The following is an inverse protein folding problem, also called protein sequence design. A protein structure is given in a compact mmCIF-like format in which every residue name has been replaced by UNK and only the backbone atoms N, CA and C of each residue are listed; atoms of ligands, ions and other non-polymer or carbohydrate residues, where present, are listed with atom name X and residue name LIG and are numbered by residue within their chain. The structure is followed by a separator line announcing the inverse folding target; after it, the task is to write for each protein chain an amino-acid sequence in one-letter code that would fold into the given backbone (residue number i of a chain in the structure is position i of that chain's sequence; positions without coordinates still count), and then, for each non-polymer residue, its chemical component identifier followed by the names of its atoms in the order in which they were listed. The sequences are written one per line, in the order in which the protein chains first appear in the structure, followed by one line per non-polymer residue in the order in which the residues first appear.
data_IF_161862434121
#
_entry.id   IF_161862434121
#
_cell.length_a   1.000
_cell.length_b   1.000
_cell.length_c   1.000
_cell.angle_alpha   90.00
_cell.angle_beta   90.00
_cell.angle_gamma   90.00
#
_symmetry.space_group_name_H-M   'P 1'
#
loop_
_entity.id
_entity.type
_entity.pdbx_description
1 polymer ?
#
# COMPACT_ATOMS: atom_id res chain seq x y z
N UNK A 1 23.83 -0.84 17.10
CA UNK A 1 23.21 -0.85 16.13
C UNK A 1 22.16 -1.72 16.23
N UNK A 2 20.37 -1.40 16.18
CA UNK A 2 19.15 -2.63 16.87
C UNK A 2 19.37 -3.18 15.36
N UNK A 3 19.36 -4.51 15.40
CA UNK A 3 18.79 -5.74 14.49
C UNK A 3 17.35 -5.82 14.88
N UNK A 4 16.28 -5.39 13.94
CA UNK A 4 15.34 -5.61 13.70
C UNK A 4 14.73 -7.32 13.83
N UNK A 5 14.23 -7.48 15.08
CA UNK A 5 13.25 -8.87 15.61
C UNK A 5 12.07 -8.64 14.57
N UNK A 6 12.38 -9.12 13.24
CA UNK A 6 10.65 -9.25 12.68
C UNK A 6 9.48 -10.14 13.31
N UNK A 7 10.39 -11.11 13.63
CA UNK A 7 9.56 -12.01 14.84
C UNK A 7 8.56 -11.76 15.28
N UNK A 8 8.90 -10.68 16.35
CA UNK A 8 8.56 -9.93 17.20
C UNK A 8 7.14 -8.49 17.13
N UNK A 9 7.61 -8.25 15.81
CA UNK A 9 6.76 -7.23 15.33
C UNK A 9 5.00 -7.69 14.66
N UNK A 10 4.52 -7.07 15.67
CA UNK A 10 3.11 -7.16 15.02
C UNK A 10 2.35 -7.45 13.59
N UNK A 11 1.81 -8.57 13.29
CA UNK A 11 1.13 -8.25 12.13
C UNK A 11 -0.44 -7.34 12.22
N UNK A 12 -0.01 -6.15 11.19
CA UNK A 12 -0.93 -5.38 10.56
C UNK A 12 -1.96 -5.52 9.85
N UNK A 13 -3.35 -6.00 9.82
CA UNK A 13 -4.33 -6.35 9.01
C UNK A 13 -5.23 -5.29 8.81
N UNK A 14 -5.64 -4.02 9.50
CA UNK A 14 -6.21 -3.26 9.48
C UNK A 14 -5.89 -3.03 8.22
N UNK A 15 -7.20 -2.66 7.51
CA UNK A 15 -8.03 -1.90 6.24
C UNK A 15 -8.78 -0.41 6.94
N UNK A 16 -8.40 0.43 6.47
CA UNK A 16 -9.21 1.56 6.64
C UNK A 16 -9.90 2.16 5.26
N UNK A 17 -9.90 1.66 4.14
CA UNK A 17 -10.70 1.94 3.00
C UNK A 17 -12.33 1.61 3.66
N UNK A 18 -13.15 2.86 3.13
CA UNK A 18 -14.30 3.02 3.36
C UNK A 18 -15.67 1.53 2.71
N UNK A 19 -16.63 1.35 2.98
CA UNK A 19 -17.48 0.70 2.44
C UNK A 19 -17.75 1.39 0.73
N UNK A 20 -17.69 0.71 -0.45
CA UNK A 20 -17.87 -0.84 -0.08
C UNK A 20 -16.13 -1.17 -0.52
N UNK A 21 -15.23 -0.50 -0.77
CA UNK A 21 -13.62 -0.87 -1.02
C UNK A 21 -12.88 -1.46 -0.19
N UNK A 22 -13.09 -2.04 0.97
CA UNK A 22 -12.29 -2.94 1.83
C UNK A 22 -11.94 -4.44 1.33
N UNK A 23 -12.98 -4.90 0.63
CA UNK A 23 -12.94 -6.25 0.15
C UNK A 23 -11.72 -6.50 -0.39
N UNK A 24 -11.33 -6.26 -1.56
CA UNK A 24 -10.27 -6.49 -2.18
C UNK A 24 -8.95 -6.79 -1.34
N UNK A 25 -8.86 -6.22 -0.10
CA UNK A 25 -7.83 -5.80 0.88
C UNK A 25 -7.59 -7.01 1.68
N UNK A 26 -8.68 -7.56 1.74
CA UNK A 26 -8.39 -8.71 3.38
C UNK A 26 -7.70 -9.80 2.82
N UNK A 27 -6.71 -9.89 3.43
CA UNK A 27 -5.72 -10.88 3.07
C UNK A 27 -4.18 -10.30 2.96
N UNK A 28 -4.39 -8.79 3.03
CA UNK A 28 -3.23 -7.99 3.69
C UNK A 28 -2.30 -8.10 4.73
N UNK A 29 -1.31 -8.62 4.51
CA UNK A 29 -0.43 -8.49 6.12
C UNK A 29 0.21 -7.42 6.00
N UNK A 30 0.66 -6.30 7.19
CA UNK A 30 1.87 -6.46 7.27
C UNK A 30 2.73 -5.65 8.68
N UNK A 31 4.13 -5.98 7.77
CA UNK A 31 5.17 -5.94 9.61
C UNK A 31 5.64 -4.46 8.97
N UNK A 32 5.26 -3.10 10.09
CA UNK A 32 5.80 -2.33 9.91
C UNK A 32 7.41 -1.81 10.49
N UNK A 33 8.40 -2.29 9.44
CA UNK A 33 9.81 -2.79 10.30
C UNK A 33 10.38 -1.15 10.54
N UNK A 34 10.03 -0.10 9.41
CA UNK A 34 10.41 1.27 9.81
C UNK A 34 10.09 1.63 11.25
N UNK A 35 9.01 1.42 11.03
CA UNK A 35 8.31 2.09 13.12
C UNK A 35 9.30 1.28 13.78
N UNK A 36 9.21 0.26 13.98
CA UNK A 36 10.04 -0.64 14.93
C UNK A 36 11.14 -0.25 15.42
N UNK A 37 12.10 0.75 14.26
CA UNK A 37 12.91 1.96 14.88
C UNK A 37 12.88 2.82 14.65
N UNK A 38 11.61 3.95 14.81
CA UNK A 38 11.73 4.91 14.82
C UNK A 38 11.61 5.81 13.85
N UNK A 39 12.19 5.18 12.78
CA UNK A 39 11.93 5.94 11.21
C UNK A 39 10.97 6.54 10.48
N UNK A 40 11.76 8.09 10.65
CA UNK A 40 10.32 9.06 10.13
C UNK A 40 10.34 9.80 8.75
N UNK A 41 11.00 9.94 8.35
CA UNK A 41 11.47 10.35 6.65
C UNK A 41 11.02 9.62 5.71
N UNK A 42 10.90 7.95 6.18
CA UNK A 42 10.10 7.21 5.10
C UNK A 42 9.89 6.04 5.96
N UNK A 43 8.62 5.05 5.30
CA UNK A 43 8.33 3.89 5.75
C UNK A 43 9.26 2.54 5.00
N UNK A 44 8.80 1.47 5.99
CA UNK A 44 9.62 0.70 5.42
C UNK A 44 8.73 -1.22 5.92
N UNK A 45 7.82 -1.23 5.09
CA UNK A 45 6.85 -2.69 5.39
C UNK A 45 7.50 -3.89 5.03
N UNK A 46 7.65 -5.15 5.62
CA UNK A 46 7.04 -6.66 5.00
C UNK A 46 5.65 -6.61 5.43
N UNK A 47 5.55 -6.97 3.66
CA UNK A 47 3.75 -6.70 3.48
C UNK A 47 4.22 -8.73 2.77
N UNK A 48 2.63 -9.28 3.32
CA UNK A 48 2.63 -10.11 2.56
C UNK A 48 1.16 -10.49 2.19
N UNK A 49 0.69 -10.56 0.96
CA UNK A 49 -0.44 -10.81 0.19
C UNK A 49 -1.02 -12.15 0.07
N UNK A 50 -2.39 -12.78 0.78
CA UNK A 50 -2.50 -14.17 0.71
C UNK A 50 -3.11 -14.01 -0.59
N UNK A 51 -3.31 -15.69 -0.97
CA UNK A 51 -4.16 -15.69 -2.35
C UNK A 51 -5.19 -14.95 -3.06
N UNK A 52 -5.01 -13.87 -3.70
CA UNK A 52 -6.99 -13.53 -4.33
C UNK A 52 -6.55 -12.11 -3.17
N UNK A 53 -5.53 -11.89 -2.80
CA UNK A 53 -5.29 -10.64 -2.09
C UNK A 53 -4.87 -9.24 -2.81
N UNK A 54 -5.37 -7.84 -2.66
CA UNK A 54 -4.36 -6.62 -3.35
C UNK A 54 -3.98 -5.99 -2.65
N UNK A 55 -3.00 -5.26 -2.64
CA UNK A 55 -2.29 -4.44 -1.77
C UNK A 55 -3.24 -3.35 -1.25
N UNK A 56 -3.76 -2.79 -2.50
CA UNK A 56 -4.36 -1.72 -2.60
C UNK A 56 -5.77 -1.60 -3.27
N UNK A 57 -6.40 -0.51 -3.53
CA UNK A 57 -6.91 -0.21 -5.24
C UNK A 57 -5.48 0.33 -6.06
N UNK A 58 -6.05 0.71 -7.56
CA UNK A 58 -4.91 1.43 -8.12
C UNK A 58 -5.45 2.62 -7.47
N UNK A 59 -4.00 3.15 -7.29
CA UNK A 59 -3.58 4.63 -6.48
C UNK A 59 -2.15 5.24 -7.23
N UNK A 60 -2.47 6.31 -7.29
CA UNK A 60 -0.97 7.13 -7.48
C UNK A 60 -0.55 8.17 -5.90
N UNK A 61 0.35 8.67 -6.04
CA UNK A 61 0.57 9.78 -4.66
C UNK A 61 1.06 11.15 -5.20
N UNK A 62 0.44 11.97 -4.23
CA UNK A 62 1.04 13.35 -4.72
C UNK A 62 2.31 13.83 -4.71
N UNK A 63 2.14 13.87 -3.51
CA UNK A 63 3.85 14.12 -2.20
C UNK A 63 4.81 12.80 -2.29
N UNK A 64 4.30 11.83 -2.06
CA UNK A 64 5.40 10.70 -1.78
C UNK A 64 5.78 9.85 -2.63
N UNK A 65 6.64 9.49 -2.67
CA UNK A 65 7.79 8.52 -3.66
C UNK A 65 7.22 6.77 -3.05
N UNK A 66 6.91 5.59 -3.81
CA UNK A 66 6.79 4.55 -3.29
C UNK A 66 7.45 3.41 -4.27
N UNK A 67 8.10 2.29 -3.75
CA UNK A 67 9.10 1.42 -3.78
C UNK A 67 8.73 0.23 -3.16
N UNK A 68 8.69 -0.92 -4.49
CA UNK A 68 8.52 -2.34 -3.92
C UNK A 68 9.86 -2.92 -4.42
N UNK A 69 10.53 -4.46 -3.75
CA UNK A 69 10.92 -5.51 -4.15
C UNK A 69 10.62 -6.65 -3.53
N UNK A 70 10.24 -7.63 -4.91
CA UNK A 70 9.40 -9.02 -4.20
C UNK A 70 10.68 -9.83 -3.84
N UNK A 71 10.44 -10.54 -2.79
CA UNK A 71 11.28 -11.46 -1.92
C UNK A 71 10.68 -12.98 -2.20
N UNK A 72 9.23 -13.32 -2.34
CA UNK A 72 8.73 -14.36 -2.39
C UNK A 72 7.28 -14.68 -2.94
N UNK A 73 6.70 -15.91 -4.27
CA UNK A 73 6.07 -15.76 -4.67
C UNK A 73 5.99 -14.94 -6.15
N UNK A 74 4.97 -15.15 -6.60
CA UNK A 74 4.30 -13.89 -7.47
C UNK A 74 3.26 -12.93 -7.51
N UNK A 75 3.98 -11.80 -8.00
CA UNK A 75 3.19 -10.64 -8.03
C UNK A 75 2.48 -9.87 -9.31
N UNK A 76 0.91 -9.64 -9.20
CA UNK A 76 0.68 -8.86 -10.29
C UNK A 76 0.80 -7.43 -10.32
N UNK A 77 1.77 -6.68 -10.47
CA UNK A 77 1.92 -5.40 -10.77
C UNK A 77 0.39 -5.08 -12.09
N UNK A 78 -0.67 -4.42 -11.26
CA UNK A 78 -1.33 -3.85 -12.29
C UNK A 78 -1.34 -1.80 -12.80
N UNK A 79 -1.45 -1.29 -13.42
CA UNK A 79 -0.67 0.16 -14.03
C UNK A 79 -1.95 0.39 -15.29
N UNK A 80 -1.90 1.56 -15.56
CA UNK A 80 -2.39 2.19 -16.50
C UNK A 80 -2.44 1.71 -17.86
N UNK A 81 -1.52 0.96 -18.13
CA UNK A 81 -0.97 0.39 -19.55
C UNK A 81 -0.55 -1.08 -19.28
N UNK A 82 -1.17 -1.40 -18.66
CA UNK A 82 -1.44 -3.10 -18.93
C UNK A 82 -1.03 -3.61 -16.86
N UNK A 83 -0.65 -5.22 -17.53
CA UNK A 83 -0.26 -5.77 -16.56
C UNK A 83 1.28 -6.30 -16.07
N UNK A 84 2.07 -6.30 -14.94
CA UNK A 84 3.14 -7.29 -15.69
C UNK A 84 3.56 -8.34 -14.02
N UNK A 85 3.52 -9.11 -14.48
CA UNK A 85 4.59 -10.32 -13.10
C UNK A 85 5.20 -10.35 -12.78
N UNK A 86 5.28 -9.52 -11.28
CA UNK A 86 6.85 -9.81 -10.83
C UNK A 86 7.54 -10.81 -9.86
N UNK A 87 8.52 -11.35 -10.31
CA UNK A 87 9.10 -12.36 -9.20
C UNK A 87 9.85 -11.99 -8.30
N UNK A 88 10.52 -13.14 -7.45
CA UNK A 88 11.31 -12.73 -6.57
C UNK A 88 12.61 -12.25 -7.21
N UNK A 89 13.40 -10.96 -6.47
CA UNK A 89 14.29 -9.77 -6.96
C UNK A 89 14.09 -8.98 -8.10
N UNK A 90 12.64 -9.05 -8.26
CA UNK A 90 11.84 -7.81 -9.65
C UNK A 90 11.78 -6.73 -8.36
N UNK A 91 12.17 -5.73 -9.24
CA UNK A 91 11.26 -4.58 -8.03
C UNK A 91 10.56 -3.68 -8.74
N UNK A 92 9.72 -2.43 -8.62
CA UNK A 92 9.04 -1.55 -9.34
C UNK A 92 9.28 -0.16 -7.80
N UNK A 93 8.82 1.17 -8.66
CA UNK A 93 9.10 1.99 -7.68
C UNK A 93 8.26 3.45 -8.99
N UNK A 94 7.63 4.04 -8.27
CA UNK A 94 6.39 4.93 -8.54
C UNK A 94 7.36 6.44 -7.89
N UNK A 95 7.64 7.78 -8.78
CA UNK A 95 7.90 8.61 -8.08
C UNK A 95 6.28 9.54 -8.02
N UNK A 96 6.64 10.21 -6.75
CA UNK A 96 5.17 11.53 -6.61
C UNK A 96 4.92 12.08 -7.39
N UNK A 97 3.75 12.21 -7.77
CA UNK A 97 3.23 12.55 -8.88
C UNK A 97 3.19 12.30 -10.25
N UNK A 98 4.09 11.07 -10.54
CA UNK A 98 3.94 10.07 -11.32
C UNK A 98 2.63 10.22 -12.06
N UNK A 99 1.40 9.78 -11.65
CA UNK A 99 0.02 10.02 -11.81
C UNK A 99 -0.30 8.52 -12.76
N UNK A 100 0.67 7.92 -12.73
CA UNK A 100 0.62 6.35 -12.84
C UNK A 100 0.23 5.42 -12.30
N UNK A 101 -1.44 5.43 -12.23
CA UNK A 101 -2.34 4.07 -10.98
C UNK A 101 -1.96 3.00 -10.87
N UNK A 102 -1.30 2.50 -9.73
CA UNK A 102 -0.30 0.80 -9.99
C UNK A 102 -1.27 0.27 -8.57
N UNK A 103 -1.50 -1.02 -8.07
CA UNK A 103 -1.65 -1.73 -7.44
C UNK A 103 -0.90 -3.14 -7.50
N UNK A 104 -0.43 -3.81 -6.34
CA UNK A 104 -0.26 -5.33 -6.66
C UNK A 104 -1.71 -6.28 -6.04
N UNK A 105 -1.29 -7.22 -6.88
CA UNK A 105 -2.72 -8.13 -6.49
C UNK A 105 -1.60 -9.54 -6.75
N UNK A 106 -2.07 -10.65 -5.91
CA UNK A 106 -1.59 -11.80 -5.47
C UNK A 106 -2.72 -12.44 -6.50
N UNK A 107 -2.33 -12.65 -7.83
CA UNK A 107 -3.35 -14.03 -8.63
C UNK A 107 -3.01 -15.42 -8.59
N UNK A 108 -2.01 -15.80 -7.26
CA UNK A 108 -1.62 -17.15 -7.21
C UNK A 108 -2.34 -18.06 -6.05
N UNK A 109 -2.38 -18.96 -6.11
CA UNK A 109 -2.81 -19.64 -4.60
C UNK A 109 -2.06 -19.97 -3.43
N UNK A 110 -1.04 -18.98 -3.96
CA UNK A 110 0.48 -19.12 -2.61
C UNK A 110 0.22 -17.78 -2.22
N UNK A 111 0.92 -17.68 -0.92
CA UNK A 111 1.25 -15.75 -0.55
C UNK A 111 2.80 -15.71 -1.39
N UNK A 112 2.42 -13.87 -1.15
CA UNK A 112 3.44 -13.68 -2.28
C UNK A 112 4.14 -12.48 -1.21
N UNK A 113 5.00 -12.27 -0.98
CA UNK A 113 6.25 -11.47 -0.21
C UNK A 113 6.70 -10.65 -0.33
N UNK A 114 6.67 -8.84 -0.33
CA UNK A 114 7.74 -8.04 -0.58
C UNK A 114 8.05 -6.95 0.67
N UNK A 115 9.12 -6.09 -0.03
CA UNK A 115 9.53 -4.90 0.73
C UNK A 115 8.32 -4.00 0.01
N UNK A 116 8.05 -2.72 1.03
CA UNK A 116 7.30 -1.55 0.62
C UNK A 116 7.88 -0.54 0.91
N UNK A 117 8.69 0.91 -0.06
CA UNK A 117 9.35 1.57 1.00
C UNK A 117 8.39 2.35 0.26
N UNK A 118 8.19 3.99 1.28
CA UNK A 118 7.81 4.85 0.71
C UNK A 118 8.13 6.25 1.79
N UNK A 119 7.84 7.00 0.98
CA UNK A 119 8.67 8.63 1.55
C UNK A 119 7.53 9.10 2.23
N UNK A 120 7.41 9.55 3.34
CA UNK A 120 6.80 10.14 4.36
C UNK A 120 6.56 11.75 3.87
N UNK A 121 5.45 12.29 3.00
CA UNK A 121 4.84 13.70 3.25
C UNK A 121 4.35 14.29 4.50
N UNK A 122 4.32 15.45 5.08
CA UNK A 122 3.79 15.89 5.98
C UNK A 122 2.25 16.47 5.19
N UNK A 123 1.80 16.26 4.16
CA UNK A 123 0.70 16.31 3.65
C UNK A 123 0.77 15.45 2.67
N UNK A 124 -0.26 14.34 2.19
CA UNK A 124 -0.45 13.36 1.14
C UNK A 124 -1.56 13.22 0.54
N UNK A 125 -1.74 12.80 -0.56
CA UNK A 125 -3.07 12.73 -1.69
C UNK A 125 -2.66 11.73 -2.23
N UNK A 126 -3.28 10.51 -2.14
CA UNK A 126 -3.34 9.52 -2.89
C UNK A 126 -4.75 9.77 -3.52
N UNK A 127 -4.49 9.18 -4.92
CA UNK A 127 -5.65 9.69 -5.98
C UNK A 127 -6.04 8.28 -6.79
N UNK A 128 -6.95 7.75 -6.54
CA UNK A 128 -8.01 6.36 -6.95
C UNK A 128 -8.27 6.57 -8.31
N UNK A 129 -7.88 6.58 -9.44
CA UNK A 129 -8.54 6.77 -10.61
C UNK A 129 -9.95 6.11 -11.18
N UNK A 130 -9.82 4.95 -10.30
CA UNK A 130 -11.30 3.99 -10.90
C UNK A 130 -12.00 4.10 -10.15
N UNK A 131 -11.91 4.67 -9.41
CA UNK A 131 -13.14 4.57 -7.87
C UNK A 131 -13.02 6.51 -7.12
N UNK A 132 -14.45 6.52 -6.73
CA UNK A 132 -14.72 7.86 -5.91
C UNK A 132 -14.17 7.87 -5.25
N UNK A 133 -12.88 8.01 -4.88
CA UNK A 133 -12.02 8.43 -3.74
C UNK A 133 -10.38 8.93 -3.96
N UNK A 134 -10.43 9.98 -3.09
CA UNK A 134 -9.03 9.79 -3.08
C UNK A 134 -8.90 9.84 -0.84
N UNK A 135 -7.30 9.63 -0.98
CA UNK A 135 -6.86 9.30 1.02
C UNK A 135 -6.28 10.98 0.79
N UNK A 136 -6.37 11.35 1.67
CA UNK A 136 -6.28 13.11 2.67
C UNK A 136 -5.45 12.43 3.56
N UNK A 137 -4.45 12.69 3.83
CA UNK A 137 -3.24 12.82 5.23
C UNK A 137 -2.77 14.31 5.65
N UNK A 138 -3.10 14.67 6.33
CA UNK A 138 -2.37 15.72 7.09
C UNK A 138 -1.94 15.69 8.83
N UNK A 139 -1.26 16.76 9.40
CA UNK A 139 -1.24 16.59 10.84
C UNK A 139 -2.74 15.95 12.10
N UNK A 140 -4.12 16.20 11.53
CA UNK A 140 -4.59 15.66 12.01
C UNK A 140 -4.82 14.06 11.63
N UNK A 141 -4.41 13.25 10.52
CA UNK A 141 -4.38 11.94 10.35
C UNK A 141 -5.04 11.79 8.88
N UNK A 142 -5.51 10.73 8.51
CA UNK A 142 -6.12 10.17 7.35
C UNK A 142 -7.12 10.22 7.24
N UNK A 143 -7.95 10.70 6.36
CA UNK A 143 -9.17 10.45 5.94
C UNK A 143 -9.33 9.98 4.35
N UNK A 144 -10.63 8.91 4.17
CA UNK A 144 -10.89 9.26 2.64
C UNK A 144 -12.23 10.02 2.30
N UNK A 145 -12.34 11.20 1.31
CA UNK A 145 -13.13 11.47 0.13
C UNK A 145 -13.60 11.10 -0.67
N UNK A 146 -14.90 11.49 -1.20
CA UNK A 146 -15.22 11.50 -2.65
C UNK A 146 -14.12 12.52 -3.53
N UNK A 147 -14.60 12.19 -5.11
CA UNK A 147 -13.90 13.25 -5.79
C UNK A 147 -14.18 14.76 -5.68
N UNK A 148 -15.51 14.77 -5.03
CA UNK A 148 -16.16 15.78 -4.74
C UNK A 148 -15.77 16.62 -3.78
N UNK A 149 -14.90 16.06 -3.12
CA UNK A 149 -14.60 16.60 -1.43
C UNK A 149 -15.35 16.38 -0.23
N UNK A 150 -16.95 15.47 -0.48
CA UNK A 150 -17.16 14.56 0.49
C UNK A 150 -16.24 13.77 1.36
N UNK A 151 -16.48 13.67 2.52
CA UNK A 151 -15.95 12.46 3.50
C UNK A 151 -16.81 11.38 3.18
N UNK A 152 -16.09 9.99 3.20
CA UNK A 152 -16.80 9.01 3.26
C UNK A 152 -16.89 8.95 4.99
N UNK A 153 -17.90 7.80 5.36
CA UNK A 153 -17.91 7.52 6.79
C UNK A 153 -16.59 6.81 6.93
N UNK A 154 -16.05 6.84 8.42
CA UNK A 154 -15.14 6.31 9.30
C UNK A 154 -16.04 4.77 9.39
N UNK A 155 -15.16 4.04 8.34
CA UNK A 155 -15.32 2.10 8.82
C UNK A 155 -14.53 2.26 10.48
N UNK A 156 -15.29 1.69 10.93
CA UNK A 156 -15.29 0.86 12.19
C UNK A 156 -14.53 -1.02 11.82
N UNK A 157 -13.10 -0.79 12.07
CA UNK A 157 -12.65 -2.04 12.37
C UNK A 157 -13.25 -3.34 13.07
#
# INVERSE_FOLDING_TARGET
MPKIDIAKIPVDTVCMYPEPFWQPIVGRERKRLGNAVGLSQFGVNLVTLKAGAWSSHRHWHRNEDEFIYVLEGEITLREDHGVTVLKPGDAAGWKADSRIGHCLVNSTQKDAVYIEVGTRAPHETAVYPDIDMRAERDKTGQRYVRKTGEPYPVRKA
#
